data_IF_434621428543
#
_entry.id   IF_434621428543
#
_cell.length_a   1.000
_cell.length_b   1.000
_cell.length_c   1.000
_cell.angle_alpha   90.00
_cell.angle_beta   90.00
_cell.angle_gamma   90.00
#
_symmetry.space_group_name_H-M   'P 1'
#
loop_
_entity.id
_entity.type
_entity.pdbx_description
1 polymer ?
#
# COMPACT_ATOMS: atom_id res chain seq x y z
N UNK A 1 -20.33 -11.49 28.89
CA UNK A 1 -19.33 -13.17 28.28
C UNK A 1 -18.19 -12.17 27.87
N UNK A 2 -17.13 -13.26 28.26
CA UNK A 2 -15.67 -12.00 27.48
C UNK A 2 -14.97 -12.69 26.56
N UNK A 3 -14.65 -11.19 26.13
CA UNK A 3 -14.25 -11.72 24.07
C UNK A 3 -13.20 -10.97 24.54
N UNK A 4 -12.06 -11.54 23.44
CA UNK A 4 -10.43 -10.60 23.14
C UNK A 4 -10.54 -9.93 22.09
N UNK A 5 -9.87 -8.89 21.99
CA UNK A 5 -10.02 -7.48 21.14
C UNK A 5 -8.88 -7.16 20.87
N UNK A 6 -8.20 -6.60 19.54
CA UNK A 6 -7.63 -5.90 19.37
C UNK A 6 -7.67 -4.38 19.55
N UNK A 7 -7.24 -3.30 20.00
CA UNK A 7 -7.06 -1.90 19.82
C UNK A 7 -6.26 -0.98 19.18
N UNK A 8 -6.26 -0.37 17.76
CA UNK A 8 -5.33 0.19 17.08
C UNK A 8 -4.99 1.66 17.51
N UNK A 9 -3.80 2.18 17.44
CA UNK A 9 -3.59 3.39 17.94
C UNK A 9 -2.91 4.23 17.01
N UNK A 10 -3.20 5.43 17.07
CA UNK A 10 -2.71 6.56 15.92
C UNK A 10 -1.23 7.13 16.56
N UNK A 11 -1.27 8.27 15.87
CA UNK A 11 0.10 8.92 16.35
C UNK A 11 -0.48 9.93 17.32
N UNK A 12 -2.02 10.51 17.65
CA UNK A 12 -2.17 11.08 18.79
C UNK A 12 -2.92 10.10 19.94
N UNK A 13 -1.77 9.00 19.79
CA UNK A 13 -1.99 7.90 21.06
C UNK A 13 -3.77 7.61 20.54
N UNK A 14 -4.95 8.16 20.23
CA UNK A 14 -6.15 8.03 19.35
C UNK A 14 -6.45 6.91 19.28
N UNK A 15 -7.44 6.04 20.16
CA UNK A 15 -7.83 4.62 19.81
C UNK A 15 -8.53 4.88 18.51
N UNK A 16 -8.23 4.35 17.29
CA UNK A 16 -8.93 4.13 15.84
C UNK A 16 -9.91 2.96 15.53
N UNK A 17 -9.29 2.12 16.54
CA UNK A 17 -10.65 1.02 16.22
C UNK A 17 -10.51 0.36 17.63
N UNK A 18 -11.53 0.32 18.61
CA UNK A 18 -12.10 -0.55 19.67
C UNK A 18 -12.75 -1.84 19.53
N UNK A 19 -13.28 -2.41 18.84
CA UNK A 19 -14.25 -3.38 18.60
C UNK A 19 -14.29 -4.20 18.07
N UNK A 20 -12.86 -4.68 17.22
CA UNK A 20 -12.65 -6.07 15.90
C UNK A 20 -12.28 -7.26 17.44
N UNK A 21 -13.58 -8.24 17.54
CA UNK A 21 -12.86 -9.36 18.08
C UNK A 21 -11.74 -10.03 17.65
N UNK A 22 -11.23 -10.85 18.18
CA UNK A 22 -9.71 -11.67 17.94
C UNK A 22 -10.35 -12.73 18.76
N UNK A 23 -9.82 -14.58 18.01
CA UNK A 23 -9.33 -15.14 18.69
C UNK A 23 -8.49 -15.66 18.65
N UNK A 24 -7.33 -14.98 17.94
CA UNK A 24 -5.83 -15.51 18.09
C UNK A 24 -5.18 -14.17 19.12
N UNK A 25 -4.82 -14.13 19.97
CA UNK A 25 -3.62 -13.44 20.39
C UNK A 25 -2.14 -12.78 20.34
N UNK A 26 -1.69 -13.83 18.93
CA UNK A 26 -0.79 -13.50 18.52
C UNK A 26 -0.44 -12.27 17.86
N UNK A 27 0.87 -11.55 18.41
CA UNK A 27 1.58 -10.52 18.21
C UNK A 27 1.77 -9.96 15.98
N UNK A 28 2.39 -11.29 16.21
CA UNK A 28 2.03 -11.40 14.25
C UNK A 28 1.32 -11.39 13.45
N UNK A 29 0.32 -12.09 13.75
CA UNK A 29 -0.92 -12.45 13.06
C UNK A 29 -1.24 -10.90 12.72
N UNK A 30 -1.55 -10.22 14.46
CA UNK A 30 -2.42 -9.51 14.34
C UNK A 30 -1.38 -7.88 13.80
N UNK A 31 -0.40 -8.61 13.47
CA UNK A 31 0.92 -6.54 12.91
C UNK A 31 0.19 -6.93 11.54
N UNK A 32 -0.05 -8.39 10.84
CA UNK A 32 -0.17 -8.22 9.12
C UNK A 32 -1.33 -7.58 9.11
N UNK A 33 -2.74 -7.97 9.50
CA UNK A 33 -3.84 -7.52 10.01
C UNK A 33 -3.98 -6.09 10.18
N UNK A 34 -3.20 -5.24 11.14
CA UNK A 34 -3.35 -3.69 11.65
C UNK A 34 -2.23 -3.09 10.37
N UNK A 35 -1.27 -3.57 9.79
CA UNK A 35 -0.57 -3.08 8.80
C UNK A 35 -1.22 -3.29 7.21
N UNK A 36 -2.34 -4.38 7.21
CA UNK A 36 -3.22 -4.34 5.96
C UNK A 36 -4.61 -3.11 6.06
N UNK A 37 -4.78 -2.67 7.39
CA UNK A 37 -5.54 -1.77 7.51
C UNK A 37 -4.44 -0.27 7.14
N UNK A 38 -3.48 -0.05 7.21
CA UNK A 38 -2.66 1.28 7.30
C UNK A 38 -3.47 1.82 5.95
N UNK A 39 -3.80 2.84 5.67
CA UNK A 39 -4.39 3.56 4.60
C UNK A 39 -3.71 5.07 4.05
N UNK A 40 -2.39 5.44 4.12
CA UNK A 40 -1.98 6.65 3.98
C UNK A 40 -3.04 7.76 3.50
N UNK A 41 -3.76 7.72 2.69
CA UNK A 41 -4.92 7.86 1.89
C UNK A 41 -5.92 9.00 2.99
N UNK A 42 -6.36 7.84 4.09
CA UNK A 42 -7.33 8.16 4.88
C UNK A 42 -6.34 9.43 6.29
N UNK A 43 -5.29 9.47 6.21
CA UNK A 43 -4.33 10.54 7.24
C UNK A 43 -3.97 9.99 8.22
N UNK A 44 -4.75 8.24 8.85
CA UNK A 44 -4.63 7.96 9.84
C UNK A 44 -3.45 6.88 10.10
N UNK A 45 -2.41 7.23 10.31
CA UNK A 45 -1.32 6.64 10.57
C UNK A 45 -1.21 5.80 11.58
N UNK A 46 -1.59 4.57 11.88
CA UNK A 46 -1.12 3.79 12.79
C UNK A 46 0.14 2.96 13.44
N UNK A 47 1.20 3.48 14.92
CA UNK A 47 1.73 3.58 15.49
C UNK A 47 1.88 2.33 16.11
N UNK A 48 0.74 1.64 16.07
CA UNK A 48 0.79 0.29 17.17
C UNK A 48 -0.58 0.31 17.43
N UNK A 49 -0.57 -1.76 18.08
CA UNK A 49 -2.05 -1.71 18.51
C UNK A 49 -1.33 -2.87 20.09
N UNK A 50 -2.49 -2.84 21.15
CA UNK A 50 -2.38 -3.70 22.17
C UNK A 50 -4.09 -4.60 21.77
N UNK A 51 -3.63 -5.93 22.77
CA UNK A 51 -4.97 -6.80 22.71
C UNK A 51 -5.74 -6.49 24.27
N UNK A 52 -6.76 -6.84 24.85
CA UNK A 52 -7.36 -6.44 25.61
C UNK A 52 -8.62 -7.80 25.64
N UNK A 53 -9.12 -7.99 26.59
CA UNK A 53 -10.42 -8.77 26.86
C UNK A 53 -11.44 -7.81 27.69
N UNK A 54 -12.61 -8.09 26.71
CA UNK A 54 -13.57 -7.27 27.30
C UNK A 54 -15.08 -7.82 27.84
N UNK A 55 -15.72 -7.75 28.79
CA UNK A 55 -17.40 -8.74 29.21
C UNK A 55 -17.96 -7.60 28.91
N UNK A 56 -18.73 -8.05 27.83
CA UNK A 56 -19.49 -7.73 26.54
C UNK A 56 -20.65 -7.47 27.21
N UNK A 57 -21.13 -7.97 28.40
CA UNK A 57 -22.11 -7.61 29.36
C UNK A 57 -22.04 -6.15 30.13
N UNK A 58 -20.90 -6.06 30.23
CA UNK A 58 -20.87 -5.29 31.43
C UNK A 58 -19.52 -4.06 30.77
N UNK A 59 -19.16 -4.66 29.65
CA UNK A 59 -18.06 -3.29 29.05
C UNK A 59 -16.88 -2.96 30.18
N UNK A 60 -16.47 -3.96 30.94
CA UNK A 60 -15.44 -3.65 32.01
C UNK A 60 -14.17 -4.78 30.89
N UNK A 61 -12.78 -3.79 30.59
CA UNK A 61 -11.76 -3.94 30.22
C UNK A 61 -10.57 -5.03 31.03
N UNK A 62 -10.42 -5.70 30.95
CA UNK A 62 -9.42 -6.47 31.80
C UNK A 62 -8.16 -7.26 30.70
N UNK A 63 -7.02 -7.45 31.20
CA UNK A 63 -5.38 -8.54 30.78
C UNK A 63 -5.38 -7.55 29.62
N UNK A 64 -5.15 -6.11 29.78
CA UNK A 64 -4.32 -5.47 28.70
C UNK A 64 -3.36 -6.02 28.93
N UNK A 65 -2.80 -6.15 27.42
CA UNK A 65 -0.91 -6.15 26.89
C UNK A 65 -0.71 -4.85 26.80
N UNK A 66 0.35 -4.87 26.50
CA UNK A 66 1.81 -3.68 26.61
C UNK A 66 1.68 -3.30 24.82
N UNK A 67 2.15 -2.10 24.57
CA UNK A 67 1.80 -1.74 23.44
C UNK A 67 2.82 -2.41 21.93
N UNK A 68 2.28 -3.35 20.84
CA UNK A 68 3.25 -3.24 20.40
C UNK A 68 3.10 -2.11 19.02
N UNK A 69 4.30 -1.57 18.95
CA UNK A 69 4.88 -0.75 17.95
C UNK A 69 5.16 -1.19 16.53
N UNK A 70 4.76 -0.82 15.83
CA UNK A 70 5.21 -1.38 14.06
C UNK A 70 6.15 -0.62 13.22
N UNK A 71 6.58 0.25 13.92
CA UNK A 71 7.75 1.21 13.78
C UNK A 71 8.66 1.52 14.65
N UNK A 72 9.96 1.48 15.13
CA UNK A 72 10.36 2.22 15.78
C UNK A 72 11.55 1.81 16.60
N UNK A 73 12.34 2.60 17.19
CA UNK A 73 13.69 2.67 18.10
C UNK A 73 13.58 2.23 19.46
N UNK A 74 13.92 1.39 20.47
CA UNK A 74 13.77 1.73 21.93
C UNK A 74 15.57 2.64 21.80
N UNK A 75 15.17 3.70 23.22
CA UNK A 75 16.84 4.20 23.72
C UNK A 75 16.46 4.82 24.92
N UNK A 76 17.73 5.25 25.39
CA UNK A 76 17.51 5.78 26.92
C UNK A 76 18.18 7.44 26.63
N UNK A 77 17.65 8.06 27.15
CA UNK A 77 17.87 9.38 27.16
C UNK A 77 18.84 10.13 27.45
N UNK A 78 19.78 10.90 27.77
CA UNK A 78 20.10 11.40 26.34
C UNK A 78 20.75 10.53 25.17
N UNK A 79 20.15 10.34 23.76
CA UNK A 79 21.32 9.68 22.84
C UNK A 79 21.74 10.73 22.23
N UNK A 80 23.20 10.45 21.61
CA UNK A 80 23.54 11.44 21.19
C UNK A 80 23.62 11.35 19.82
N UNK A 81 22.09 11.28 19.34
CA UNK A 81 21.58 11.32 17.53
C UNK A 81 21.35 12.40 17.25
N UNK A 82 21.43 12.80 16.34
CA UNK A 82 21.45 14.71 15.64
C UNK A 82 19.80 15.02 15.43
N UNK A 83 18.99 13.70 14.71
CA UNK A 83 18.13 13.83 14.91
C UNK A 83 16.98 13.60 15.90
N UNK A 84 17.22 12.80 17.01
CA UNK A 84 16.84 12.51 18.37
C UNK A 84 16.89 14.33 18.89
N UNK A 85 18.39 15.18 18.46
CA UNK A 85 18.84 16.15 19.43
C UNK A 85 17.69 17.36 18.63
N UNK A 86 17.70 17.29 17.53
CA UNK A 86 17.30 18.18 17.02
C UNK A 86 14.79 17.99 16.64
N UNK A 87 14.68 17.10 16.58
CA UNK A 87 13.32 16.70 17.26
C UNK A 87 13.16 16.87 19.05
N UNK A 88 13.55 16.69 19.58
CA UNK A 88 13.46 17.09 21.17
C UNK A 88 13.76 18.81 21.19
N UNK A 89 14.41 19.41 20.58
CA UNK A 89 14.37 20.93 20.36
C UNK A 89 13.19 21.78 20.07
N UNK A 90 12.51 21.02 18.89
CA UNK A 90 11.32 21.26 18.04
C UNK A 90 9.94 20.78 18.64
N UNK A 91 10.08 20.08 19.95
CA UNK A 91 8.67 19.48 20.37
C UNK A 91 8.75 20.17 21.76
N UNK A 92 9.71 21.11 22.33
CA UNK A 92 9.63 21.60 23.61
C UNK A 92 9.02 21.09 24.69
N UNK A 93 9.33 19.71 24.58
CA UNK A 93 8.78 18.49 25.76
C UNK A 93 10.44 18.11 26.17
N UNK A 94 10.59 18.40 27.75
CA UNK A 94 11.81 17.71 28.50
C UNK A 94 11.51 16.81 29.06
N UNK A 95 12.21 15.88 28.63
CA UNK A 95 12.88 14.34 29.06
C UNK A 95 13.82 14.56 30.16
N UNK A 96 13.76 13.09 31.39
CA UNK A 96 14.90 12.83 32.51
C UNK A 96 15.85 12.36 31.79
N UNK A 97 16.49 12.28 31.99
CA UNK A 97 18.04 11.37 32.22
C UNK A 97 17.79 10.25 32.34
N UNK A 98 17.80 9.68 31.26
CA UNK A 98 18.05 8.33 32.02
C UNK A 98 16.52 7.23 31.61
N UNK A 99 15.53 8.27 31.37
CA UNK A 99 14.13 7.55 30.86
C UNK A 99 14.24 7.06 29.24
N UNK A 100 13.40 6.35 29.23
CA UNK A 100 13.11 5.21 27.80
C UNK A 100 12.08 5.52 27.54
N UNK A 101 12.67 5.95 25.65
CA UNK A 101 11.91 6.18 24.62
C UNK A 101 11.90 5.34 23.65
N UNK A 102 10.71 5.72 22.83
CA UNK A 102 10.43 5.16 21.70
C UNK A 102 10.70 5.95 20.54
N UNK A 103 11.58 5.42 19.49
CA UNK A 103 11.34 6.84 18.02
C UNK A 103 10.27 6.13 17.11
N UNK A 104 9.43 6.31 17.19
CA UNK A 104 8.43 5.87 15.88
C UNK A 104 8.83 6.21 14.49
N UNK A 105 9.48 5.81 13.91
CA UNK A 105 9.99 6.27 12.44
C UNK A 105 9.45 7.07 11.57
N UNK A 106 8.28 6.52 11.23
CA UNK A 106 6.59 7.01 10.45
C UNK A 106 5.38 7.10 11.43
N UNK A 107 5.24 8.46 11.93
CA UNK A 107 5.92 9.86 10.83
C UNK A 107 6.63 10.35 12.19
N UNK A 108 8.02 10.09 12.75
CA UNK A 108 8.70 10.55 13.45
C UNK A 108 8.11 11.14 14.50
N UNK A 109 8.12 10.24 15.13
CA UNK A 109 7.46 10.52 16.64
C UNK A 109 8.32 10.15 17.98
N UNK A 110 8.29 10.80 19.10
CA UNK A 110 9.23 10.32 20.23
C UNK A 110 7.67 10.03 21.45
N UNK A 111 7.95 8.62 21.56
CA UNK A 111 7.50 7.81 23.22
C UNK A 111 7.62 7.57 24.40
N UNK A 112 7.05 7.10 25.31
CA UNK A 112 7.00 6.29 26.28
C UNK A 112 6.94 5.56 26.52
N UNK A 113 7.20 4.20 27.04
CA UNK A 113 6.58 2.98 27.09
C UNK A 113 5.86 3.27 28.61
N UNK A 114 4.15 3.04 27.78
CA UNK A 114 2.66 2.70 28.73
C UNK A 114 2.59 1.59 30.07
N UNK A 115 3.88 0.62 29.62
CA UNK A 115 3.74 -0.69 29.99
C UNK A 115 5.48 -0.94 30.24
N UNK A 116 5.82 -2.12 30.95
CA UNK A 116 6.84 -2.72 31.19
C UNK A 116 7.03 -3.67 29.77
N UNK A 117 5.65 -3.94 29.33
CA UNK A 117 5.90 -5.07 28.15
C UNK A 117 5.27 -4.33 26.91
N UNK A 118 5.75 -2.86 26.63
CA UNK A 118 5.43 -2.53 25.13
C UNK A 118 6.75 -2.99 24.72
N UNK A 119 6.72 -3.17 23.53
CA UNK A 119 7.72 -4.18 22.54
C UNK A 119 7.40 -3.43 20.83
N UNK A 120 8.27 -3.02 20.35
CA UNK A 120 8.95 -2.68 19.09
C UNK A 120 8.58 -4.16 18.14
N UNK A 121 7.73 -4.18 17.11
CA UNK A 121 7.89 -5.09 15.94
C UNK A 121 8.52 -5.23 14.94
N UNK A 122 9.56 -5.82 14.33
CA UNK A 122 10.19 -6.26 13.06
C UNK A 122 8.77 -6.30 11.88
N UNK A 123 8.57 -5.09 11.03
CA UNK A 123 7.54 -5.18 10.24
C UNK A 123 8.01 -5.23 8.83
N UNK A 124 9.47 -5.11 8.42
CA UNK A 124 10.14 -4.94 7.66
C UNK A 124 9.77 -6.48 6.38
N UNK A 125 9.70 -7.79 6.83
CA UNK A 125 9.09 -8.89 6.39
C UNK A 125 8.05 -9.10 6.27
N UNK A 126 7.13 -8.06 6.96
CA UNK A 126 5.69 -8.31 6.66
C UNK A 126 5.27 -6.90 5.76
N UNK A 127 5.73 -5.89 5.98
CA UNK A 127 5.69 -5.21 4.52
C UNK A 127 6.16 -5.21 3.08
N UNK A 128 7.44 -6.23 3.03
CA UNK A 128 8.35 -6.84 2.15
C UNK A 128 7.22 -7.99 1.44
N UNK A 129 6.39 -8.73 2.04
CA UNK A 129 4.78 -9.52 1.74
C UNK A 129 3.62 -8.93 1.02
N UNK A 130 3.82 -7.94 1.98
CA UNK A 130 2.85 -7.20 1.38
C UNK A 130 3.21 -5.98 -0.06
N UNK A 131 3.98 -5.77 0.34
CA UNK A 131 4.48 -5.09 -1.26
C UNK A 131 4.63 -6.09 -2.43
N UNK A 132 5.15 -7.31 -1.99
CA UNK A 132 5.06 -8.30 -3.09
C UNK A 132 3.33 -8.54 -3.33
N UNK A 133 3.08 -9.17 -3.30
CA UNK A 133 1.22 -8.91 -3.67
C UNK A 133 0.98 -8.43 -4.01
N UNK A 134 1.14 -6.64 -3.49
CA UNK A 134 0.66 -5.71 -4.70
C UNK A 134 0.78 -5.62 -5.83
N UNK A 135 2.01 -5.64 -5.96
CA UNK A 135 3.14 -5.91 -7.66
C UNK A 135 2.41 -7.12 -7.90
N UNK A 136 2.04 -8.34 -7.52
CA UNK A 136 1.82 -9.93 -8.62
C UNK A 136 0.52 -9.04 -8.64
N UNK A 137 -0.69 -8.17 -8.17
CA UNK A 137 -1.99 -7.71 -8.12
C UNK A 137 -1.91 -6.73 -9.84
N UNK A 138 -1.30 -5.97 -9.30
CA UNK A 138 -0.56 -5.00 -10.54
C UNK A 138 -0.37 -5.65 -11.12
N UNK A 139 0.67 -6.74 -11.74
CA UNK A 139 1.66 -7.34 -12.73
C UNK A 139 -0.02 -8.01 -13.67
N UNK A 140 -1.30 -8.86 -12.76
CA UNK A 140 -1.96 -9.36 -13.35
C UNK A 140 -3.37 -8.36 -13.96
N UNK A 141 -2.95 -7.12 -13.57
CA UNK A 141 -3.76 -6.05 -14.20
C UNK A 141 -3.26 -5.59 -15.58
N UNK A 142 -2.09 -5.61 -15.69
CA UNK A 142 -0.99 -5.10 -16.71
C UNK A 142 -1.78 -6.13 -17.33
N UNK A 143 -1.42 -7.37 -17.21
CA UNK A 143 -1.39 -8.82 -18.51
C UNK A 143 -3.01 -8.73 -19.19
N UNK A 144 -3.84 -8.25 -17.81
CA UNK A 144 -5.32 -7.88 -18.23
C UNK A 144 -5.79 -6.91 -19.49
N UNK A 145 -4.98 -5.66 -19.19
CA UNK A 145 -4.96 -4.54 -19.79
C UNK A 145 -3.99 -4.78 -21.43
N UNK A 146 -3.32 -5.69 -21.39
CA UNK A 146 -2.47 -6.00 -22.84
C UNK A 146 -3.37 -6.75 -23.46
N UNK A 147 -4.08 -7.93 -22.92
CA UNK A 147 -5.40 -8.77 -23.91
C UNK A 147 -6.27 -7.91 -24.27
N UNK A 148 -7.18 -6.71 -22.88
CA UNK A 148 -8.11 -6.07 -23.34
C UNK A 148 -8.38 -5.50 -24.55
N UNK A 149 -6.50 -4.19 -24.77
CA UNK A 149 -6.44 -3.89 -25.88
C UNK A 149 -6.00 -4.06 -27.01
N UNK A 150 -5.22 -5.14 -27.31
CA UNK A 150 -5.51 -6.21 -28.19
C UNK A 150 -6.80 -6.58 -28.86
N UNK A 151 -7.66 -7.49 -27.74
CA UNK A 151 -8.59 -7.38 -28.50
C UNK A 151 -9.90 -6.47 -28.93
N UNK A 152 -9.15 -5.00 -28.68
CA UNK A 152 -10.01 -3.97 -29.21
C UNK A 152 -9.34 -3.50 -30.39
N UNK A 153 -8.16 -3.72 -30.38
CA UNK A 153 -7.57 -3.16 -31.83
C UNK A 153 -8.01 -4.21 -32.89
N UNK A 154 -7.80 -5.94 -32.46
CA UNK A 154 -8.30 -6.80 -33.32
C UNK A 154 -9.73 -6.92 -33.96
N UNK A 155 -10.72 -6.19 -33.09
CA UNK A 155 -11.86 -5.42 -33.35
C UNK A 155 -12.31 -4.21 -33.78
N UNK A 156 -11.71 -3.31 -33.94
CA UNK A 156 -11.84 -2.45 -35.16
C UNK A 156 -11.59 -2.16 -36.42
N UNK A 157 -9.90 -3.81 -36.28
CA UNK A 157 -9.38 -3.92 -37.59
C UNK A 157 -10.60 -4.69 -38.52
N UNK A 158 -11.24 -5.65 -37.74
CA UNK A 158 -12.07 -6.77 -38.08
C UNK A 158 -13.55 -5.33 -38.53
N UNK A 159 -13.83 -4.86 -37.82
CA UNK A 159 -15.09 -3.92 -38.49
C UNK A 159 -14.85 -2.76 -39.91
N UNK A 160 -13.46 -2.49 -39.64
CA UNK A 160 -12.77 -1.82 -41.12
C UNK A 160 -12.85 -3.09 -42.05
N UNK A 161 -12.55 -4.19 -42.11
CA UNK A 161 -12.97 -5.44 -43.29
C UNK A 161 -13.62 -5.56 -43.17
N UNK A 162 -14.87 -5.75 -42.50
CA UNK A 162 -16.61 -5.86 -43.14
C UNK A 162 -17.22 -4.90 -43.72
N UNK A 163 -16.51 -3.30 -43.08
CA UNK A 163 -16.91 -2.38 -44.24
C UNK A 163 -16.53 -2.28 -45.48
N UNK A 164 -15.08 -2.38 -45.79
CA UNK A 164 -14.87 -3.35 -47.00
C UNK A 164 -15.58 -4.03 -47.71
N UNK A 165 -15.29 -5.32 -47.38
CA UNK A 165 -16.26 -6.49 -47.60
C UNK A 165 -17.89 -5.76 -47.98
N UNK A 166 -18.56 -5.08 -47.54
CA UNK A 166 -19.87 -4.61 -47.52
C UNK A 166 -19.87 -3.46 -48.34
N UNK A 167 -18.57 -2.55 -49.18
CA UNK A 167 -18.68 -1.19 -49.74
C UNK A 167 -19.24 -0.19 -49.09
N UNK A 168 -18.93 -0.31 -47.60
CA UNK A 168 -19.56 0.75 -47.05
C UNK A 168 -17.86 1.70 -46.77
N UNK A 169 -17.16 2.18 -47.96
CA UNK A 169 -15.97 3.10 -47.87
C UNK A 169 -16.25 4.28 -46.98
N UNK A 170 -17.22 4.59 -46.68
CA UNK A 170 -17.83 6.00 -46.37
C UNK A 170 -17.64 5.93 -44.54
N UNK A 171 -18.00 4.73 -43.95
CA UNK A 171 -17.82 4.50 -42.91
C UNK A 171 -16.50 4.07 -41.97
N UNK A 172 -15.73 3.62 -42.93
CA UNK A 172 -14.62 3.43 -42.55
C UNK A 172 -13.37 4.72 -41.91
N UNK A 173 -13.18 4.62 -40.11
CA UNK A 173 -13.02 6.10 -40.38
C UNK A 173 -10.95 6.09 -40.31
N UNK A 174 -11.18 7.14 -41.40
CA UNK A 174 -9.71 7.36 -41.96
C UNK A 174 -9.52 9.24 -41.37
N UNK A 175 -8.06 9.04 -41.23
CA UNK A 175 -7.61 10.49 -41.16
C UNK A 175 -6.73 11.19 -42.00
N UNK A 176 -6.78 12.24 -42.17
CA UNK A 176 -5.96 12.70 -43.42
C UNK A 176 -4.06 12.45 -42.54
N UNK A 177 -3.24 12.23 -43.60
CA UNK A 177 -1.48 11.79 -43.37
C UNK A 177 -1.02 13.12 -43.80
N UNK A 178 -1.80 14.02 -44.62
CA UNK A 178 -0.88 14.84 -45.39
C UNK A 178 -0.54 13.62 -47.17
N UNK A 179 -0.21 15.16 -47.79
CA UNK A 179 0.03 13.93 -49.08
C UNK A 179 -0.32 13.34 -49.95
N UNK A 180 -2.38 13.97 -49.89
CA UNK A 180 -3.80 13.59 -50.46
C UNK A 180 -3.25 11.60 -50.01
N UNK A 181 -2.63 11.58 -48.67
CA UNK A 181 -3.03 10.35 -48.45
C UNK A 181 -3.89 10.37 -46.97
N UNK A 182 -4.80 9.05 -46.63
CA UNK A 182 -5.23 8.93 -45.76
C UNK A 182 -5.53 7.47 -45.00
N UNK A 183 -5.16 7.59 -43.81
CA UNK A 183 -4.51 6.49 -42.75
C UNK A 183 -5.81 6.00 -42.19
N UNK A 184 -5.95 4.63 -41.78
CA UNK A 184 -6.81 3.69 -40.76
C UNK A 184 -6.71 4.62 -39.79
N UNK A 185 -7.66 5.30 -38.69
CA UNK A 185 -7.84 5.53 -37.68
C UNK A 185 -7.93 4.43 -36.44
N UNK A 186 -7.57 3.53 -36.29
CA UNK A 186 -7.54 2.20 -35.09
C UNK A 186 -7.29 3.38 -33.76
N UNK A 187 -8.34 2.95 -33.03
CA UNK A 187 -8.26 3.19 -30.94
C UNK A 187 -7.73 4.66 -30.84
N UNK A 188 -8.45 5.48 -31.87
CA UNK A 188 -7.96 7.41 -31.91
C UNK A 188 -6.53 7.27 -31.91
N UNK A 189 -5.37 6.60 -32.52
CA UNK A 189 -3.67 6.43 -33.13
C UNK A 189 -3.55 7.69 -33.91
N UNK A 190 -4.96 8.36 -34.56
CA UNK A 190 -4.14 9.18 -36.07
C UNK A 190 -3.58 8.28 -37.08
N UNK A 191 -3.84 7.36 -36.97
CA UNK A 191 -3.14 7.26 -38.06
C UNK A 191 -1.20 6.42 -38.19
N UNK A 192 -1.26 7.08 -37.02
CA UNK A 192 0.09 5.86 -36.38
C UNK A 192 -0.11 5.42 -35.54
N UNK A 193 0.13 3.79 -36.58
CA UNK A 193 -0.27 2.35 -35.92
C UNK A 193 0.92 2.35 -34.70
N UNK A 194 2.47 3.08 -34.96
CA UNK A 194 3.54 3.05 -33.91
C UNK A 194 2.79 3.05 -32.70
N UNK A 195 2.04 4.30 -31.84
CA UNK A 195 1.48 4.00 -30.91
C UNK A 195 0.92 2.92 -30.33
N UNK A 196 0.36 1.64 -31.14
CA UNK A 196 -0.11 1.16 -30.48
C UNK A 196 1.33 0.04 -30.09
N UNK A 197 2.32 0.17 -30.52
CA UNK A 197 3.26 -0.51 -30.47
C UNK A 197 4.19 -0.19 -29.06
N UNK A 198 3.91 1.06 -29.29
CA UNK A 198 4.37 2.00 -28.09
C UNK A 198 3.87 1.78 -26.51
N UNK A 199 2.43 1.73 -27.24
CA UNK A 199 1.90 1.67 -25.95
C UNK A 199 2.38 0.26 -25.02
N UNK A 200 1.96 -0.95 -25.90
CA UNK A 200 2.03 -2.15 -25.33
C UNK A 200 3.82 -2.46 -25.25
N UNK A 201 4.68 -1.96 -25.50
CA UNK A 201 6.00 -1.94 -24.97
C UNK A 201 6.12 -1.09 -23.47
N UNK A 202 5.50 -0.21 -23.65
CA UNK A 202 5.38 0.41 -22.26
C UNK A 202 4.86 -0.35 -20.74
N UNK A 203 3.62 -1.06 -21.48
CA UNK A 203 3.27 -2.04 -19.97
C UNK A 203 4.38 -3.29 -20.54
N UNK A 204 4.81 -4.25 -21.22
CA UNK A 204 5.60 -4.42 -21.34
C UNK A 204 6.83 -4.98 -20.39
N UNK A 205 7.49 -3.40 -20.41
CA UNK A 205 8.58 -3.10 -19.85
C UNK A 205 8.13 -2.68 -18.05
N UNK A 206 7.00 -2.24 -17.89
CA UNK A 206 6.64 -2.39 -16.57
C UNK A 206 6.68 -3.70 -16.13
N UNK A 207 5.80 -4.28 -16.47
CA UNK A 207 5.53 -6.10 -16.24
C UNK A 207 7.02 -6.27 -16.29
N UNK A 208 8.38 -6.15 -16.91
CA UNK A 208 9.68 -6.72 -16.71
C UNK A 208 10.06 -6.20 -15.35
N UNK A 209 9.82 -4.88 -14.78
CA UNK A 209 10.75 -4.74 -14.01
C UNK A 209 9.62 -5.17 -12.70
N UNK A 210 8.64 -4.80 -12.36
CA UNK A 210 7.84 -6.25 -11.79
C UNK A 210 8.69 -7.22 -11.66
N UNK A 211 8.19 -7.94 -12.60
CA UNK A 211 9.15 -9.35 -12.46
C UNK A 211 11.13 -9.67 -12.03
N UNK A 212 11.33 -8.56 -12.40
CA UNK A 212 12.55 -8.06 -11.39
C UNK A 212 12.10 -8.12 -9.95
N UNK A 213 11.60 -6.86 -9.97
CA UNK A 213 11.44 -7.20 -8.19
C UNK A 213 10.88 -8.03 -7.27
N UNK A 214 9.79 -9.27 -8.21
CA UNK A 214 9.32 -10.25 -7.49
C UNK A 214 10.65 -11.24 -7.64
N UNK A 215 11.23 -11.20 -8.58
CA UNK A 215 12.50 -12.48 -8.84
C UNK A 215 13.41 -11.97 -7.43
N UNK A 216 13.57 -10.92 -7.29
CA UNK A 216 14.50 -10.06 -5.62
C UNK A 216 14.28 -9.99 -4.68
N UNK A 217 12.93 -10.55 -4.29
CA UNK A 217 12.28 -10.38 -3.17
C UNK A 217 11.76 -11.51 -2.82
N UNK A 218 11.55 -12.54 -3.87
CA UNK A 218 11.47 -14.27 -3.05
C UNK A 218 12.13 -14.91 -2.10
N UNK A 219 11.25 -14.71 -0.71
CA UNK A 219 11.85 -15.36 0.19
C UNK A 219 11.81 -16.95 0.06
#
# INVERSE_FOLDING_TARGET
MVKSFVQILNIGFGIINNTQPIEDKNPEVIMEKVLAMDDPARDIRIIGFRTYDMDTDTGVMSNQSGIYYLEGEEFTYPKVDPEITAFMKNAGIDYEKGQQLIKIKKPNVLVYPFNANDVILDTAAVLIKMKIKKEEERKIRLEEEIVTYKNSLVEEMKKAAEYIENNQFNTIPLVDTGDNSKALNLLGDKGNFQKHIEHMRNIRVEIMAIDKFLRENQI
#
